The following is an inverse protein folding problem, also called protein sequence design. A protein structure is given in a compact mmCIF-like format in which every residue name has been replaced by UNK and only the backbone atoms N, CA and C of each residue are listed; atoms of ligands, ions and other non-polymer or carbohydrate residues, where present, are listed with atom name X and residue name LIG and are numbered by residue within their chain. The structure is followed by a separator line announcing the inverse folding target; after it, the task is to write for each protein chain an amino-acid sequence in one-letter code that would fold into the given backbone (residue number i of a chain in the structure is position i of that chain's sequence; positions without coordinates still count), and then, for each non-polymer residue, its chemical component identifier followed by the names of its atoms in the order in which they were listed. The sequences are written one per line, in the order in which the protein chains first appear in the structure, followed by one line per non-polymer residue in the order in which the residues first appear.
data_IF_669746412419
#
_entry.id   IF_669746412419
#
_cell.length_a   1.000
_cell.length_b   1.000
_cell.length_c   1.000
_cell.angle_alpha   90.00
_cell.angle_beta   90.00
_cell.angle_gamma   90.00
#
_symmetry.space_group_name_H-M   'P 1'
#
loop_
_entity.id
_entity.type
_entity.pdbx_description
1 polymer ?
#
# COMPACT_ATOMS: atom_id res chain seq x y z
N UNK A 1 2.12 10.10 7.39
CA UNK A 1 2.09 8.88 6.63
C UNK A 1 1.19 8.07 7.37
N UNK A 2 0.35 7.62 7.33
CA UNK A 2 -0.67 6.59 7.73
C UNK A 2 0.33 4.91 6.71
N UNK A 3 0.50 3.84 7.18
CA UNK A 3 0.30 2.55 7.00
C UNK A 3 -1.02 1.57 7.31
N UNK A 4 -1.48 0.98 6.74
CA UNK A 4 -2.61 -0.56 6.61
C UNK A 4 -1.91 -1.72 6.46
N UNK A 5 -1.31 -2.68 7.63
CA UNK A 5 -1.34 -3.93 7.19
C UNK A 5 -2.39 -4.99 7.17
N UNK A 6 -3.13 -5.38 5.85
CA UNK A 6 -3.92 -6.48 6.14
C UNK A 6 -3.03 -8.43 5.89
N UNK A 7 -3.67 -8.98 6.25
CA UNK A 7 -3.91 -10.21 6.26
C UNK A 7 -4.77 -11.19 6.39
N UNK A 8 -4.53 -12.04 5.54
CA UNK A 8 -5.73 -12.99 5.14
C UNK A 8 -6.70 -13.14 5.81
N UNK A 9 -8.06 -12.97 4.83
CA UNK A 9 -9.43 -13.89 5.59
C UNK A 9 -9.08 -14.77 5.24
N UNK A 10 -9.49 -15.81 6.43
CA UNK A 10 -9.85 -17.03 6.58
C UNK A 10 -10.52 -18.10 5.62
N UNK A 11 -11.61 -17.20 5.28
CA UNK A 11 -12.80 -18.05 4.73
C UNK A 11 -13.27 -17.07 3.58
N UNK A 12 -12.61 -16.32 2.60
CA UNK A 12 -12.91 -15.45 1.56
C UNK A 12 -12.31 -16.28 -0.03
N UNK A 13 -11.89 -17.81 0.63
CA UNK A 13 -11.96 -18.51 -0.65
C UNK A 13 -11.07 -19.85 -0.52
N UNK A 14 -10.83 -20.78 -1.20
CA UNK A 14 -10.74 -21.98 -0.98
C UNK A 14 -8.87 -22.10 -1.42
N UNK A 15 -8.97 -21.43 -2.61
CA UNK A 15 -7.48 -21.32 -3.38
C UNK A 15 -6.43 -20.68 -2.39
N UNK A 16 -5.44 -21.05 -2.08
CA UNK A 16 -4.29 -20.44 -1.70
C UNK A 16 -3.95 -18.94 -2.27
N UNK A 17 -3.77 -18.35 -1.98
CA UNK A 17 -3.74 -16.51 -2.54
C UNK A 17 -2.19 -16.96 -3.13
N UNK A 18 -1.67 -15.67 -4.04
CA UNK A 18 -0.32 -15.81 -4.39
C UNK A 18 0.44 -15.14 -3.32
N UNK A 19 -0.37 -14.39 -2.49
CA UNK A 19 0.63 -13.65 -1.33
C UNK A 19 -0.22 -13.38 -0.38
N UNK A 20 0.66 -13.95 1.11
CA UNK A 20 0.04 -13.70 2.25
C UNK A 20 -0.33 -12.73 3.48
N UNK A 21 0.36 -11.20 2.73
CA UNK A 21 -0.05 -9.72 2.94
C UNK A 21 -0.04 -8.83 1.85
N UNK A 22 -0.42 -7.47 2.39
CA UNK A 22 -0.23 -6.40 1.66
C UNK A 22 -0.39 -5.29 2.30
N UNK A 23 0.43 -4.08 2.35
CA UNK A 23 0.32 -3.07 2.84
C UNK A 23 0.53 -1.97 2.33
N UNK A 24 -0.33 -0.49 2.44
CA UNK A 24 -0.69 0.28 1.70
C UNK A 24 0.15 1.40 2.89
N UNK A 25 0.52 2.35 1.96
CA UNK A 25 0.98 3.79 2.80
C UNK A 25 0.64 4.79 1.89
N UNK A 26 -0.22 5.84 2.52
CA UNK A 26 -1.01 6.94 1.76
C UNK A 26 0.50 7.98 2.29
N UNK A 27 0.49 9.05 1.15
CA UNK A 27 1.24 10.13 0.99
C UNK A 27 0.28 11.43 0.42
N UNK A 28 0.69 12.38 1.38
CA UNK A 28 -0.87 13.45 0.48
C UNK A 28 -0.17 14.05 -0.57
N UNK A 29 1.01 14.14 -0.93
CA UNK A 29 1.26 14.04 -2.44
C UNK A 29 2.64 13.50 -2.97
N UNK A 30 2.86 13.32 -4.14
CA UNK A 30 4.25 13.14 -4.70
C UNK A 30 5.68 13.54 -3.94
N UNK A 31 5.64 14.82 -3.36
CA UNK A 31 6.83 15.51 -2.68
C UNK A 31 7.23 14.44 -1.36
N UNK A 32 5.59 13.89 -0.59
CA UNK A 32 5.92 13.06 0.40
C UNK A 32 6.47 11.71 0.18
N UNK A 33 6.25 11.43 -1.09
CA UNK A 33 6.79 9.69 -1.36
C UNK A 33 8.06 10.03 -1.37
N UNK A 34 8.18 11.02 -2.39
CA UNK A 34 9.63 11.22 -2.70
C UNK A 34 10.49 11.31 -1.58
N UNK A 35 10.45 12.21 -1.03
CA UNK A 35 10.71 12.25 0.84
C UNK A 35 11.56 10.84 1.53
N UNK A 36 10.22 10.11 1.59
CA UNK A 36 10.23 8.92 2.20
C UNK A 36 10.94 7.83 1.69
N UNK A 37 10.92 7.96 0.68
CA UNK A 37 12.25 7.13 -0.78
C UNK A 37 13.42 7.80 -0.43
N UNK A 38 13.76 8.54 -0.02
CA UNK A 38 15.21 9.24 0.27
C UNK A 38 15.38 8.98 1.89
N UNK A 39 14.56 8.51 2.71
CA UNK A 39 14.68 8.62 3.91
C UNK A 39 15.80 7.70 4.40
N UNK A 40 16.49 7.85 5.33
CA UNK A 40 17.56 7.65 6.14
C UNK A 40 17.01 6.28 7.27
N UNK A 41 15.78 6.63 7.80
CA UNK A 41 14.90 5.55 8.31
C UNK A 41 14.30 4.69 7.42
N UNK A 42 14.14 4.41 5.54
CA UNK A 42 13.49 3.59 4.88
C UNK A 42 14.87 2.00 4.92
N UNK A 43 15.93 2.42 5.31
CA UNK A 43 16.99 1.72 5.05
C UNK A 43 17.01 0.59 6.29
N UNK A 44 17.05 0.75 7.39
CA UNK A 44 16.99 -0.28 8.17
C UNK A 44 15.80 -0.48 8.54
N UNK A 45 14.29 -0.14 7.96
CA UNK A 45 13.28 -0.53 7.68
C UNK A 45 13.24 -1.67 6.72
N UNK A 46 13.59 -1.51 5.58
CA UNK A 46 13.99 -2.57 4.66
C UNK A 46 14.79 -3.74 4.79
N UNK A 47 15.83 -3.75 5.78
CA UNK A 47 16.66 -5.05 6.14
C UNK A 47 16.00 -5.30 7.42
N UNK A 48 15.04 -5.29 8.07
CA UNK A 48 14.16 -5.38 8.71
C UNK A 48 13.01 -6.51 8.14
N UNK A 49 12.58 -6.22 6.72
CA UNK A 49 11.91 -6.80 5.99
C UNK A 49 12.17 -8.50 5.67
N UNK A 50 13.31 -8.29 5.30
CA UNK A 50 14.19 -9.66 5.01
C UNK A 50 14.00 -10.94 5.94
N UNK A 51 13.27 -10.46 7.53
CA UNK A 51 13.76 -11.83 8.61
C UNK A 51 11.67 -11.62 8.12
N UNK A 52 11.10 -11.62 7.50
CA UNK A 52 9.31 -11.89 7.91
C UNK A 52 8.91 -11.90 5.89
N UNK A 53 9.44 -11.19 5.28
CA UNK A 53 8.92 -10.83 3.76
C UNK A 53 10.14 -12.12 2.79
N UNK A 54 9.17 -12.96 1.68
CA UNK A 54 10.19 -13.16 0.76
C UNK A 54 10.44 -12.24 0.10
N UNK A 55 11.73 -11.70 -0.15
CA UNK A 55 11.57 -10.34 -1.20
C UNK A 55 12.06 -10.81 -2.43
N UNK A 56 12.03 -12.27 -2.78
CA UNK A 56 12.22 -12.58 -4.15
C UNK A 56 10.18 -12.65 -5.00
N UNK A 57 9.43 -12.56 -4.15
CA UNK A 57 8.32 -12.64 -4.51
C UNK A 57 7.86 -10.90 -3.95
N UNK A 58 7.93 -10.12 -3.21
CA UNK A 58 7.64 -8.99 -3.01
C UNK A 58 7.68 -7.90 -4.15
N UNK A 59 6.79 -6.98 -4.06
CA UNK A 59 7.12 -6.01 -5.17
C UNK A 59 5.82 -4.70 -4.87
N UNK A 60 6.56 -3.66 -5.14
CA UNK A 60 5.43 -2.38 -4.69
C UNK A 60 4.71 -1.91 -6.13
N UNK A 61 4.02 -1.41 -5.59
CA UNK A 61 3.26 -0.32 -6.72
C UNK A 61 2.98 0.79 -6.16
N UNK A 62 3.46 2.28 -6.84
CA UNK A 62 2.80 3.24 -6.29
C UNK A 62 2.05 4.18 -7.32
N UNK A 63 0.72 4.55 -7.30
CA UNK A 63 -0.26 5.07 -7.79
C UNK A 63 -0.20 6.57 -7.64
N UNK A 64 -0.28 7.34 -8.69
CA UNK A 64 -1.54 8.49 -7.82
C UNK A 64 -2.90 8.91 -8.30
N UNK A 65 -3.75 8.79 -7.44
CA UNK A 65 -5.20 8.76 -7.48
C UNK A 65 -5.82 10.06 -7.89
N UNK A 66 -6.94 9.90 -8.65
CA UNK A 66 -7.26 10.80 -9.37
C UNK A 66 -8.85 10.89 -9.30
N UNK A 67 -9.09 11.73 -7.85
CA UNK A 67 -10.57 11.66 -7.92
C UNK A 67 -11.01 12.44 -8.79
N UNK A 68 -12.02 12.07 -9.84
CA UNK A 68 -12.83 13.08 -10.81
C UNK A 68 -14.50 13.21 -9.79
N UNK A 69 -14.69 14.47 -9.72
CA UNK A 69 -16.09 14.75 -8.97
C UNK A 69 -16.65 14.79 -10.43
N UNK A 70 -17.94 14.10 -10.53
CA UNK A 70 -19.07 14.33 -11.63
C UNK A 70 -20.31 15.03 -11.13
N UNK A 71 -19.92 16.56 -11.24
CA UNK A 71 -20.81 17.05 -11.14
C UNK A 71 -21.97 17.34 -11.48
N UNK A 72 -22.83 15.91 -12.16
CA UNK A 72 -24.10 15.92 -12.64
C UNK A 72 -24.99 14.88 -12.23
N UNK A 73 -25.02 14.70 -11.03
CA UNK A 73 -25.90 14.20 -9.64
C UNK A 73 -26.16 15.19 -8.22
N UNK A 74 -27.31 15.93 -8.74
CA UNK A 74 -27.76 16.66 -7.74
C UNK A 74 -28.32 15.36 -6.59
N UNK A 75 -27.85 15.41 -5.40
CA UNK A 75 -28.24 14.63 -3.75
C UNK A 75 -29.48 15.42 -4.02
N UNK A 76 -30.56 15.37 -4.19
CA UNK A 76 -31.95 15.40 -4.00
C UNK A 76 -32.53 14.31 -3.82
N UNK A 77 -32.26 14.33 -2.42
CA UNK A 77 -33.64 13.66 -0.92
C UNK A 77 -33.13 13.86 0.25
#
# INVERSE_FOLDING_TARGET
MQSVPCHRLPDASEDEPGFDGVSCIWFEDRAGLDGYLASEELVPGVADCERFLDLARFFSIAGMEHRLRWAGLSTSA
#
